data_IF_533918531071
#
_entry.id   IF_533918531071
#
_cell.length_a   1.000
_cell.length_b   1.000
_cell.length_c   1.000
_cell.angle_alpha   90.00
_cell.angle_beta   90.00
_cell.angle_gamma   90.00
#
_symmetry.space_group_name_H-M   'P 1'
#
loop_
_entity.id
_entity.type
_entity.pdbx_description
1 polymer ?
#
# COMPACT_ATOMS: atom_id res chain seq x y z
N UNK A 1 5.07 -11.10 8.33
CA UNK A 1 3.75 -10.37 7.28
C UNK A 1 3.57 -9.09 7.79
N UNK A 2 3.18 -7.91 7.69
CA UNK A 2 2.77 -6.80 8.14
C UNK A 2 1.05 -7.01 9.16
N UNK A 3 0.84 -6.64 9.65
CA UNK A 3 -0.58 -6.72 10.49
C UNK A 3 -1.44 -6.21 10.46
N UNK A 4 -2.25 -6.75 8.83
CA UNK A 4 -3.20 -5.69 7.78
C UNK A 4 -3.99 -6.97 7.56
N UNK A 5 -4.54 -7.35 8.42
CA UNK A 5 -5.98 -7.99 8.63
C UNK A 5 -6.27 -7.71 10.08
N UNK A 6 -6.23 -6.51 10.37
CA UNK A 6 -7.43 -5.95 11.65
C UNK A 6 -8.74 -6.12 11.37
N UNK A 7 -9.26 -7.04 11.82
CA UNK A 7 -10.95 -7.17 11.93
C UNK A 7 -11.50 -6.22 13.30
N UNK A 8 -12.45 -5.33 13.10
CA UNK A 8 -13.10 -4.85 14.37
C UNK A 8 -13.80 -6.24 14.81
N UNK A 9 -13.46 -6.81 15.94
CA UNK A 9 -14.22 -7.79 16.34
C UNK A 9 -15.19 -7.06 17.40
N UNK A 10 -16.63 -7.37 17.07
CA UNK A 10 -17.71 -6.84 17.86
C UNK A 10 -18.20 -8.11 18.83
N UNK A 11 -18.22 -7.91 19.97
CA UNK A 11 -18.29 -9.18 21.22
C UNK A 11 -20.24 -8.71 21.38
N UNK A 12 -20.61 -9.63 20.15
CA UNK A 12 -22.17 -9.79 20.30
C UNK A 12 -22.72 -10.55 21.03
N UNK A 13 -22.19 -10.74 22.14
CA UNK A 13 -23.19 -11.63 23.24
C UNK A 13 -23.35 -12.83 22.77
N UNK A 14 -23.87 -13.58 21.99
CA UNK A 14 -24.17 -14.67 20.82
C UNK A 14 -23.07 -15.46 20.25
N UNK A 15 -22.98 -16.67 20.05
CA UNK A 15 -22.13 -17.16 19.97
C UNK A 15 -22.54 -17.32 17.88
N UNK A 16 -21.78 -16.88 17.01
CA UNK A 16 -22.22 -16.59 15.63
C UNK A 16 -21.68 -17.64 15.04
N UNK A 17 -22.15 -18.50 14.16
CA UNK A 17 -21.54 -19.68 13.16
C UNK A 17 -20.66 -19.02 11.80
N UNK A 18 -19.48 -19.40 11.74
CA UNK A 18 -18.57 -18.68 10.34
C UNK A 18 -18.94 -19.54 9.33
N UNK A 19 -19.32 -19.45 8.15
CA UNK A 19 -20.52 -19.77 7.30
C UNK A 19 -18.69 -21.01 6.85
N UNK A 20 -19.34 -22.43 6.35
CA UNK A 20 -18.28 -22.99 5.68
C UNK A 20 -17.39 -22.52 4.90
N UNK A 21 -16.07 -22.31 5.11
CA UNK A 21 -15.12 -22.22 3.51
C UNK A 21 -14.41 -23.25 2.78
N UNK A 22 -15.31 -23.83 2.02
CA UNK A 22 -14.67 -25.21 1.80
C UNK A 22 -13.42 -25.32 0.87
N UNK A 23 -12.73 -24.05 0.18
CA UNK A 23 -11.58 -23.72 0.17
C UNK A 23 -10.75 -23.57 1.14
N UNK A 24 -10.93 -22.97 2.61
CA UNK A 24 -9.79 -23.04 3.43
C UNK A 24 -9.41 -23.87 3.89
N UNK A 25 -8.04 -24.39 4.03
CA UNK A 25 -7.39 -25.07 4.23
C UNK A 25 -7.61 -25.18 6.12
N UNK A 26 -7.75 -26.27 6.78
CA UNK A 26 -7.95 -26.55 8.11
C UNK A 26 -6.63 -26.76 8.70
N UNK A 27 -6.16 -25.38 9.38
CA UNK A 27 -4.93 -25.30 10.27
C UNK A 27 -4.65 -25.63 11.90
N UNK A 28 -5.89 -26.39 12.22
CA UNK A 28 -6.13 -26.15 13.72
C UNK A 28 -5.16 -27.33 14.67
N UNK A 29 -4.15 -28.40 13.33
CA UNK A 29 -3.22 -28.78 13.95
C UNK A 29 -1.74 -28.47 13.29
N UNK A 30 -1.76 -27.76 12.35
CA UNK A 30 -0.46 -27.31 11.80
C UNK A 30 0.37 -26.24 12.84
N UNK A 31 1.35 -26.48 13.39
CA UNK A 31 2.19 -26.19 14.07
C UNK A 31 2.83 -24.41 13.72
N UNK A 32 2.80 -23.37 13.78
CA UNK A 32 2.83 -21.90 12.88
C UNK A 32 4.68 -21.67 13.10
N UNK A 33 4.97 -22.11 11.92
CA UNK A 33 6.48 -21.51 12.27
C UNK A 33 7.25 -20.43 12.36
N UNK A 34 8.08 -20.04 13.35
CA UNK A 34 8.43 -18.73 14.13
C UNK A 34 7.66 -18.12 14.76
N UNK A 35 7.10 -18.64 15.20
CA UNK A 35 6.16 -17.78 16.49
C UNK A 35 6.55 -17.73 18.26
N UNK A 36 7.17 -18.69 18.89
CA UNK A 36 7.72 -18.74 19.69
C UNK A 36 8.89 -17.96 20.34
N UNK A 37 9.67 -17.37 19.07
CA UNK A 37 10.75 -16.28 19.66
C UNK A 37 10.21 -14.94 19.22
N UNK A 38 9.17 -14.66 18.96
CA UNK A 38 8.49 -13.46 18.47
C UNK A 38 8.03 -12.09 19.50
N UNK A 39 8.65 -11.60 20.27
CA UNK A 39 7.96 -10.88 21.60
C UNK A 39 6.79 -9.95 20.97
N UNK A 40 5.76 -10.93 21.91
CA UNK A 40 4.41 -10.25 21.65
C UNK A 40 4.31 -8.70 22.28
N UNK A 41 4.11 -7.69 21.00
CA UNK A 41 4.27 -6.21 20.87
C UNK A 41 3.26 -5.55 21.72
N UNK A 42 2.02 -6.29 22.09
CA UNK A 42 0.82 -5.53 23.11
C UNK A 42 0.29 -6.23 24.16
N UNK A 43 1.53 -7.17 24.85
CA UNK A 43 1.24 -7.56 26.34
C UNK A 43 0.19 -8.15 26.45
N UNK A 44 0.58 -9.62 26.16
CA UNK A 44 -0.07 -11.02 26.27
C UNK A 44 -1.80 -10.81 25.79
N UNK A 45 -1.87 -9.71 24.83
CA UNK A 45 -3.53 -9.95 24.10
C UNK A 45 -3.00 -11.27 23.18
N UNK A 46 -3.39 -12.74 23.51
CA UNK A 46 -3.18 -13.65 22.55
C UNK A 46 -4.03 -13.45 21.53
N UNK A 47 -3.29 -12.82 20.41
CA UNK A 47 -3.49 -12.49 18.70
C UNK A 47 -3.95 -14.34 18.53
N UNK A 48 -5.72 -14.22 18.28
CA UNK A 48 -5.96 -15.14 17.80
C UNK A 48 -6.78 -14.60 16.61
N UNK A 49 -5.21 -14.29 15.45
CA UNK A 49 -5.19 -14.28 14.16
C UNK A 49 -5.93 -15.35 13.46
N UNK A 50 -7.06 -15.01 13.22
CA UNK A 50 -8.09 -15.64 12.32
C UNK A 50 -7.19 -15.50 10.68
N UNK A 51 -6.13 -16.12 10.52
CA UNK A 51 -5.56 -16.46 8.99
C UNK A 51 -6.02 -17.40 7.87
N UNK A 52 -7.33 -16.17 7.42
CA UNK A 52 -7.08 -17.22 6.29
C UNK A 52 -6.13 -17.16 5.38
N UNK A 53 -5.45 -18.29 4.45
CA UNK A 53 -4.44 -18.39 3.75
C UNK A 53 -4.97 -17.94 2.59
N UNK A 54 -5.27 -17.19 2.15
CA UNK A 54 -5.27 -16.55 0.78
C UNK A 54 -3.98 -16.02 0.73
N UNK A 55 -2.80 -16.83 -0.56
CA UNK A 55 -1.81 -16.71 -0.93
C UNK A 55 -2.22 -15.73 -2.06
N UNK A 56 -2.34 -14.44 -1.48
CA UNK A 56 -2.70 -13.17 -2.52
C UNK A 56 -1.19 -12.77 -2.94
N UNK A 57 -0.55 -13.42 -4.11
CA UNK A 57 0.61 -12.96 -5.06
C UNK A 57 0.49 -11.20 -4.97
N UNK A 58 1.59 -11.04 -3.87
CA UNK A 58 1.85 -9.66 -3.89
C UNK A 58 2.30 -8.81 -4.74
N UNK A 59 2.37 -9.39 -6.46
CA UNK A 59 2.80 -8.37 -7.43
C UNK A 59 2.26 -9.03 -8.38
N UNK A 60 1.77 -8.40 -9.65
CA UNK A 60 1.19 -9.10 -10.39
C UNK A 60 1.24 -8.45 -11.98
N UNK A 61 0.84 -8.25 -12.93
CA UNK A 61 1.03 -7.74 -14.30
C UNK A 61 0.72 -5.70 -13.89
N UNK A 62 1.47 -4.93 -14.36
CA UNK A 62 1.62 -3.41 -13.72
C UNK A 62 0.88 -3.06 -14.79
N UNK A 63 0.08 -1.86 -14.62
CA UNK A 63 -0.26 -1.20 -15.30
C UNK A 63 0.32 -0.06 -15.90
N UNK A 64 0.61 0.85 -16.65
CA UNK A 64 1.72 1.87 -16.98
C UNK A 64 0.67 3.41 -17.16
N UNK A 65 1.51 4.22 -16.37
CA UNK A 65 0.92 5.51 -16.45
C UNK A 65 1.93 6.82 -17.51
N UNK A 66 1.82 7.80 -17.65
CA UNK A 66 2.66 8.57 -18.14
C UNK A 66 4.33 8.86 -17.62
N UNK A 67 4.09 8.38 -16.05
CA UNK A 67 5.36 8.28 -15.05
C UNK A 67 5.33 6.94 -14.40
N UNK A 68 6.69 6.56 -14.41
CA UNK A 68 6.23 5.24 -13.74
C UNK A 68 7.38 5.35 -12.52
N UNK A 69 6.85 5.46 -11.15
CA UNK A 69 7.47 5.48 -10.15
C UNK A 69 8.90 4.98 -9.88
N UNK A 70 9.81 4.89 -10.15
CA UNK A 70 11.02 4.00 -9.25
C UNK A 70 12.06 4.44 -8.12
N UNK A 71 12.02 3.47 -7.36
CA UNK A 71 12.77 3.23 -6.20
C UNK A 71 14.10 4.18 -6.37
N UNK A 72 14.83 4.70 -7.28
CA UNK A 72 15.65 5.92 -7.72
C UNK A 72 15.51 6.87 -7.31
N UNK A 73 14.51 7.14 -8.39
CA UNK A 73 13.71 8.44 -8.21
C UNK A 73 13.34 8.87 -6.91
N UNK A 74 12.73 7.92 -5.85
CA UNK A 74 12.53 8.27 -4.00
C UNK A 74 13.77 8.45 -3.59
N UNK A 75 14.57 7.87 -3.65
CA UNK A 75 15.92 7.65 -3.07
C UNK A 75 16.34 9.61 -3.32
N UNK A 76 16.68 9.95 -4.51
CA UNK A 76 17.19 11.18 -5.10
C UNK A 76 16.18 12.04 -4.92
N UNK A 77 15.35 11.56 -4.03
CA UNK A 77 14.15 13.17 -3.78
C UNK A 77 13.38 14.04 -4.91
N UNK A 78 13.40 13.09 -6.37
CA UNK A 78 12.80 13.48 -7.50
C UNK A 78 11.89 14.60 -6.86
N UNK A 79 11.59 15.70 -6.58
CA UNK A 79 10.16 16.62 -6.89
C UNK A 79 9.46 15.97 -8.28
N UNK A 80 8.18 16.27 -8.61
CA UNK A 80 7.78 16.43 -9.15
C UNK A 80 6.33 17.23 -9.21
N UNK A 81 5.52 18.19 -10.20
CA UNK A 81 5.17 19.36 -9.82
C UNK A 81 3.34 18.52 -9.76
N UNK A 82 3.33 17.32 -9.73
CA UNK A 82 2.16 16.65 -9.64
C UNK A 82 2.02 15.66 -8.39
N UNK A 83 3.17 16.09 -7.64
CA UNK A 83 3.25 14.97 -6.15
C UNK A 83 2.32 15.21 -5.61
N UNK A 84 0.90 14.02 -5.34
CA UNK A 84 -0.29 14.48 -5.09
C UNK A 84 -0.31 13.35 -3.81
N UNK A 85 0.28 12.32 -3.50
CA UNK A 85 -0.03 11.38 -2.48
C UNK A 85 1.37 11.02 -1.79
N UNK A 86 1.24 11.81 -0.43
CA UNK A 86 2.31 11.76 0.52
C UNK A 86 2.79 10.10 0.77
N UNK A 87 4.09 9.15 0.83
CA UNK A 87 4.32 8.27 0.97
C UNK A 87 5.61 8.21 1.84
N UNK A 88 5.34 7.94 3.26
CA UNK A 88 6.32 7.83 4.24
C UNK A 88 6.82 6.16 4.58
N UNK A 89 6.53 5.48 3.93
CA UNK A 89 6.96 3.79 3.88
C UNK A 89 7.94 3.03 3.43
N UNK A 90 8.95 2.81 4.47
CA UNK A 90 10.07 1.98 3.58
C UNK A 90 9.24 0.91 2.21
N UNK A 91 11.20 0.77 1.35
CA UNK A 91 10.88 -0.29 0.64
C UNK A 91 10.80 -1.55 1.07
N UNK A 92 9.21 -2.03 1.55
CA UNK A 92 9.11 -3.51 2.04
C UNK A 92 8.93 -4.12 0.99
N UNK A 93 10.20 -4.54 0.35
CA UNK A 93 10.50 -5.58 -0.74
C UNK A 93 11.53 -6.89 -0.32
N UNK A 94 10.59 -7.94 -0.37
CA UNK A 94 11.34 -9.17 0.38
C UNK A 94 12.26 -9.71 -0.70
N UNK A 95 13.58 -10.10 -0.92
CA UNK A 95 14.40 -11.11 -1.71
C UNK A 95 14.43 -12.02 -1.04
N UNK A 96 14.69 -13.56 -1.74
CA UNK A 96 15.09 -14.96 -1.27
C UNK A 96 16.29 -14.98 -0.69
N UNK A 97 16.82 -15.17 0.24
CA UNK A 97 18.13 -15.40 0.91
C UNK A 97 19.09 -15.97 -0.11
N UNK A 98 20.07 -15.55 -0.03
CA UNK A 98 20.65 -15.95 -1.19
C UNK A 98 21.64 -17.17 -1.14
N UNK A 99 21.33 -18.12 -0.27
CA UNK A 99 21.78 -19.40 0.19
C UNK A 99 20.68 -20.47 -0.80
N UNK A 100 19.39 -19.90 -0.84
CA UNK A 100 18.32 -20.58 -1.74
C UNK A 100 18.04 -20.30 -2.70
N UNK A 101 19.01 -19.60 -3.66
CA UNK A 101 19.26 -19.39 -4.86
C UNK A 101 19.48 -20.56 -5.77
N UNK A 102 19.83 -21.68 -5.51
CA UNK A 102 20.61 -23.10 -6.09
C UNK A 102 19.86 -24.16 -6.01
N UNK A 103 18.79 -24.05 -5.03
CA UNK A 103 18.10 -25.24 -4.19
C UNK A 103 16.65 -24.74 -3.67
N UNK A 104 15.90 -25.32 -4.48
CA UNK A 104 14.93 -25.23 -3.65
C UNK A 104 14.14 -26.23 -2.76
N UNK A 105 15.02 -26.14 -1.50
CA UNK A 105 14.98 -27.57 -0.56
C UNK A 105 13.17 -27.82 -0.08
N UNK A 106 13.23 -28.92 0.20
CA UNK A 106 11.35 -29.36 0.30
C UNK A 106 11.65 -28.95 1.75
N UNK A 107 11.11 -27.88 2.29
CA UNK A 107 10.71 -27.61 3.32
C UNK A 107 11.14 -26.61 4.26
N UNK A 108 11.99 -25.24 3.36
CA UNK A 108 12.77 -24.09 3.62
C UNK A 108 12.31 -22.85 2.70
N UNK A 109 11.58 -23.05 1.75
CA UNK A 109 11.05 -22.18 0.61
C UNK A 109 10.52 -21.08 1.88
N UNK A 110 10.62 -19.51 0.95
CA UNK A 110 10.02 -18.44 1.89
C UNK A 110 10.78 -17.66 3.09
N UNK A 111 12.30 -18.21 3.44
CA UNK A 111 13.03 -16.87 4.37
C UNK A 111 13.61 -15.49 3.39
N UNK A 112 12.82 -15.07 3.31
CA UNK A 112 12.93 -14.16 2.69
C UNK A 112 13.86 -12.56 3.43
N UNK A 113 14.71 -12.04 2.73
CA UNK A 113 15.57 -10.89 3.27
C UNK A 113 14.71 -9.93 2.94
N UNK A 114 14.52 -8.48 4.25
CA UNK A 114 14.43 -7.34 3.92
C UNK A 114 15.61 -6.38 3.54
N UNK A 115 14.62 -5.60 2.69
CA UNK A 115 15.95 -4.44 2.33
C UNK A 115 15.42 -3.08 2.68
N UNK A 116 15.54 -2.66 3.82
CA UNK A 116 15.24 -1.41 4.41
C UNK A 116 16.49 -0.12 3.91
N UNK A 117 16.11 0.22 2.95
CA UNK A 117 17.03 1.21 2.03
C UNK A 117 16.61 2.69 2.81
N UNK A 118 17.50 3.83 3.33
CA UNK A 118 17.45 4.83 4.13
C UNK A 118 16.96 5.84 3.29
N UNK A 119 15.66 6.54 3.09
CA UNK A 119 15.38 7.65 2.11
C UNK A 119 14.54 8.78 3.54
N UNK A 120 14.71 9.74 2.20
CA UNK A 120 14.02 11.01 2.91
C UNK A 120 12.66 11.00 3.14
N UNK A 121 11.96 10.84 3.88
CA UNK A 121 10.32 10.98 3.88
C UNK A 121 10.09 12.24 4.46
N UNK A 122 8.87 12.86 3.77
CA UNK A 122 8.37 11.97 2.71
C UNK A 122 8.26 11.91 1.72
N UNK A 123 8.07 11.51 0.77
CA UNK A 123 7.87 11.46 -0.91
C UNK A 123 6.69 11.17 -1.76
N UNK A 124 6.96 12.19 -2.63
CA UNK A 124 5.20 12.42 -3.05
C UNK A 124 5.00 11.71 -4.72
N UNK A 125 3.89 10.91 -4.79
CA UNK A 125 3.45 9.90 -5.55
C UNK A 125 2.99 10.86 -6.84
N UNK A 126 3.36 11.22 -8.07
CA UNK A 126 2.78 12.00 -8.88
C UNK A 126 1.88 11.67 -9.37
N UNK A 127 0.76 12.21 -9.76
CA UNK A 127 -0.66 11.95 -10.15
C UNK A 127 -0.80 11.56 -11.38
N UNK A 128 0.53 11.57 -12.85
CA UNK A 128 0.75 10.80 -13.48
C UNK A 128 0.80 9.24 -13.42
N UNK A 129 0.85 8.99 -12.30
CA UNK A 129 1.39 7.67 -11.74
C UNK A 129 0.05 6.42 -11.46
N UNK A 130 -1.32 7.81 -11.43
CA UNK A 130 -2.44 6.83 -11.26
C UNK A 130 -3.59 6.81 -12.71
N UNK A 131 -3.29 7.05 -13.62
CA UNK A 131 -4.25 6.93 -14.52
C UNK A 131 -3.26 5.93 -15.88
N UNK A 132 -3.96 5.08 -16.48
CA UNK A 132 -3.26 4.24 -17.66
C UNK A 132 -3.34 5.13 -18.78
N UNK A 133 -1.59 5.11 -19.26
CA UNK A 133 -0.92 5.73 -20.68
C UNK A 133 -2.19 5.94 -21.73
N UNK A 134 -2.95 4.39 -21.77
CA UNK A 134 -2.83 3.60 -23.41
C UNK A 134 -4.45 3.25 -23.17
N UNK A 135 -5.13 3.51 -22.08
CA UNK A 135 -6.46 3.83 -21.79
C UNK A 135 -7.52 4.60 -21.56
N UNK A 136 -7.42 6.04 -22.21
CA UNK A 136 -7.81 7.15 -21.78
C UNK A 136 -8.99 7.64 -20.65
N UNK A 137 -9.60 6.33 -19.98
CA UNK A 137 -10.53 6.89 -19.35
C UNK A 137 -10.44 5.42 -18.11
N UNK A 138 -9.14 5.69 -17.75
CA UNK A 138 -8.74 4.49 -16.44
C UNK A 138 -7.80 4.78 -15.95
N UNK A 139 -8.40 5.19 -14.54
CA UNK A 139 -7.82 5.35 -13.48
C UNK A 139 -7.29 4.22 -12.62
N UNK A 140 -6.10 4.61 -11.72
CA UNK A 140 -5.49 3.38 -10.75
C UNK A 140 -5.16 3.56 -9.47
N UNK A 141 -5.40 3.03 -8.75
CA UNK A 141 -5.67 3.34 -7.40
C UNK A 141 -5.21 2.10 -6.44
N UNK A 142 -3.92 2.44 -5.54
CA UNK A 142 -3.92 1.22 -4.82
C UNK A 142 -2.62 0.37 -5.59
N UNK A 143 -2.93 -0.78 -5.26
CA UNK A 143 -1.66 -1.66 -5.66
C UNK A 143 -0.94 -1.84 -7.44
N UNK A 144 -2.20 -1.43 -8.79
CA UNK A 144 -1.99 -1.51 -9.65
C UNK A 144 -1.25 -0.35 -10.53
N UNK A 145 -0.95 0.77 -9.35
CA UNK A 145 -0.54 2.05 -9.52
C UNK A 145 0.97 1.81 -10.44
N UNK A 146 1.16 2.70 -11.47
CA UNK A 146 2.54 2.54 -12.23
C UNK A 146 3.70 3.06 -11.22
N UNK A 147 4.25 1.95 -10.92
CA UNK A 147 5.86 1.96 -10.27
C UNK A 147 6.61 0.81 -10.45
N UNK A 148 7.40 0.95 -10.67
CA UNK A 148 8.86 -0.68 -10.76
C UNK A 148 8.30 -1.30 -9.28
N UNK A 149 9.07 -2.27 -9.52
CA UNK A 149 8.89 -3.35 -8.55
C UNK A 149 9.34 -3.34 -6.76
N UNK A 150 10.34 -2.40 -7.33
CA UNK A 150 10.91 -1.72 -5.72
C UNK A 150 10.55 -0.65 -5.12
N UNK A 151 9.68 0.47 -5.82
CA UNK A 151 8.73 1.26 -5.62
C UNK A 151 7.77 0.79 -5.26
N UNK A 152 6.85 -0.22 -5.80
CA UNK A 152 5.92 -0.65 -5.37
C UNK A 152 5.85 -1.35 -3.48
N UNK A 153 6.74 -1.28 -3.38
CA UNK A 153 7.35 -2.29 -2.10
C UNK A 153 6.82 -0.54 -0.91
N UNK A 154 7.15 0.63 -1.34
CA UNK A 154 6.83 1.71 -0.43
C UNK A 154 5.39 2.33 -0.79
N UNK A 155 5.22 1.78 -1.55
CA UNK A 155 3.86 2.68 -2.75
C UNK A 155 2.60 2.03 -1.99
N UNK A 156 2.34 0.60 -1.76
CA UNK A 156 1.33 -0.73 -1.60
C UNK A 156 0.60 -0.18 -0.56
N UNK A 157 1.09 0.13 0.80
CA UNK A 157 0.55 0.55 1.96
C UNK A 157 -0.80 0.89 2.43
N UNK A 158 -1.94 0.20 2.99
CA UNK A 158 -2.95 0.14 2.92
C UNK A 158 -3.50 2.44 2.90
N UNK A 159 -2.87 2.54 3.71
CA UNK A 159 -2.93 4.11 4.35
C UNK A 159 -2.66 5.33 3.17
N UNK A 160 -1.54 4.72 2.49
CA UNK A 160 -0.88 5.23 0.92
C UNK A 160 -2.34 4.86 -0.30
N UNK A 161 -2.58 3.33 -0.29
CA UNK A 161 -3.79 3.19 -1.35
C UNK A 161 -5.10 3.90 -1.00
N UNK A 162 -5.27 3.78 0.11
CA UNK A 162 -6.86 4.73 0.61
C UNK A 162 -6.58 6.50 0.06
N UNK A 163 -5.61 6.77 0.38
CA UNK A 163 -5.17 8.65 -0.51
C UNK A 163 -4.99 8.65 -1.63
N UNK A 164 -4.82 7.41 -2.39
CA UNK A 164 -4.57 7.19 -3.95
C UNK A 164 -5.96 7.27 -4.10
N UNK A 165 -7.02 7.00 -3.44
CA UNK A 165 -8.11 6.56 -3.83
C UNK A 165 -9.02 7.83 -3.50
N UNK A 166 -9.27 8.46 -2.64
CA UNK A 166 -9.48 9.71 -2.33
C UNK A 166 -9.58 10.82 -3.70
N UNK A 167 -7.78 10.83 -4.11
CA UNK A 167 -7.16 11.41 -4.75
C UNK A 167 -7.86 11.41 -6.31
N UNK A 168 -7.87 10.07 -6.75
CA UNK A 168 -8.57 9.94 -7.94
C UNK A 168 -10.00 9.81 -7.80
N UNK A 169 -10.89 9.97 -6.55
CA UNK A 169 -12.40 10.15 -6.27
C UNK A 169 -12.07 11.53 -7.05
N UNK A 170 -11.58 12.87 -6.05
CA UNK A 170 -11.55 14.17 -6.24
C UNK A 170 -11.16 14.40 -8.15
N UNK A 171 -10.03 13.63 -8.96
CA UNK A 171 -9.75 13.81 -10.25
C UNK A 171 -11.08 13.06 -10.98
N UNK A 172 -11.75 12.00 -11.07
CA UNK A 172 -12.83 11.15 -11.44
C UNK A 172 -14.17 12.87 -11.61
N UNK A 173 -14.48 13.51 -10.38
CA UNK A 173 -15.58 14.66 -10.34
C UNK A 173 -14.94 15.62 -11.27
N UNK A 174 -13.87 16.21 -11.26
CA UNK A 174 -13.27 16.69 -11.90
C UNK A 174 -13.66 16.54 -13.64
N UNK A 175 -12.92 15.30 -14.15
CA UNK A 175 -13.15 14.35 -15.39
C UNK A 175 -14.47 14.63 -15.73
N UNK A 176 -15.79 14.62 -14.33
CA UNK A 176 -16.93 14.75 -14.88
C UNK A 176 -17.72 16.35 -15.31
N UNK A 177 -16.68 16.89 -14.58
CA UNK A 177 -17.73 18.67 -14.64
C UNK A 177 -16.86 19.55 -15.85
N UNK A 178 -15.85 19.03 -16.26
CA UNK A 178 -15.45 19.20 -17.41
C UNK A 178 -15.60 18.63 -18.57
N UNK A 179 -16.05 17.05 -18.48
CA UNK A 179 -15.88 16.59 -19.99
C UNK A 179 -14.31 16.25 -20.25
N UNK A 180 -13.91 16.00 -19.43
CA UNK A 180 -12.25 15.65 -19.74
C UNK A 180 -11.90 14.82 -19.12
N UNK A 181 -10.73 14.00 -19.97
CA UNK A 181 -10.22 12.37 -19.28
C UNK A 181 -9.33 12.86 -18.54
N UNK A 182 -8.55 11.55 -17.55
CA UNK A 182 -8.05 11.50 -16.69
C UNK A 182 -5.91 12.49 -16.91
N UNK A 183 -5.98 12.14 -18.02
CA UNK A 183 -5.26 12.62 -18.35
C UNK A 183 -4.77 14.29 -18.33
N UNK A 184 -6.03 14.74 -19.08
CA UNK A 184 -6.43 16.21 -19.44
C UNK A 184 -6.62 17.06 -17.88
N UNK A 185 -7.00 16.51 -16.70
CA UNK A 185 -6.90 16.68 -15.43
C UNK A 185 -5.29 17.36 -15.23
N UNK A 186 -4.49 16.93 -15.58
CA UNK A 186 -2.87 17.25 -15.70
C UNK A 186 -2.36 17.94 -16.88
N UNK A 187 -3.16 17.79 -17.36
CA UNK A 187 -2.84 18.79 -18.63
C UNK A 187 -3.45 20.27 -18.60
N UNK A 188 -4.43 20.05 -18.23
CA UNK A 188 -5.66 21.48 -18.13
C UNK A 188 -5.82 22.09 -16.89
N UNK A 189 -6.03 20.68 -15.83
CA UNK A 189 -6.99 21.67 -14.67
C UNK A 189 -5.95 21.26 -12.86
N UNK A 190 -4.35 20.89 -13.38
CA UNK A 190 -3.24 20.84 -12.90
C UNK A 190 -3.92 21.75 -11.41
N UNK A 191 -3.69 22.95 -12.17
CA UNK A 191 -3.55 23.97 -10.56
C UNK A 191 -4.50 24.06 -9.54
N UNK A 192 -5.83 23.72 -10.17
CA UNK A 192 -7.00 23.83 -9.76
C UNK A 192 -7.31 22.31 -8.84
N UNK A 193 -6.83 21.11 -9.57
CA UNK A 193 -6.84 20.22 -9.13
C UNK A 193 -5.65 19.95 -7.56
N UNK A 194 -4.55 20.57 -7.48
CA UNK A 194 -3.80 20.76 -6.66
C UNK A 194 -4.22 21.39 -5.39
N UNK A 195 -5.16 22.94 -6.01
CA UNK A 195 -5.87 23.93 -4.93
C UNK A 195 -6.74 23.03 -4.32
N UNK A 196 -7.42 22.59 -4.89
CA UNK A 196 -8.76 21.57 -4.12
C UNK A 196 -7.83 20.35 -3.57
N UNK A 197 -6.55 19.83 -3.65
CA UNK A 197 -6.26 19.18 -2.34
C UNK A 197 -5.68 19.52 -1.10
N UNK A 198 -5.43 20.70 -1.50
CA UNK A 198 -4.38 21.69 -0.44
C UNK A 198 -5.38 22.04 0.36
N UNK A 199 -7.23 22.43 0.01
CA UNK A 199 -8.04 22.84 0.81
C UNK A 199 -8.72 21.71 0.94
N UNK A 200 -8.57 20.45 1.63
CA UNK A 200 -8.60 19.25 2.08
C UNK A 200 -8.49 19.16 3.63
N UNK A 201 -9.25 19.91 4.39
CA UNK A 201 -9.13 19.42 5.73
C UNK A 201 -9.04 18.04 6.35
N UNK A 202 -8.13 18.33 7.30
CA UNK A 202 -7.01 17.06 7.69
C UNK A 202 -8.04 16.41 8.62
N UNK A 203 -8.69 15.26 8.68
CA UNK A 203 -9.40 14.69 9.51
C UNK A 203 -8.82 13.38 10.38
N UNK A 204 -7.36 13.32 9.90
CA UNK A 204 -6.76 12.36 10.61
C UNK A 204 -6.91 12.61 12.18
N UNK A 205 -7.22 11.60 13.33
CA UNK A 205 -7.09 11.32 14.44
C UNK A 205 -5.77 11.59 14.79
N UNK A 206 -5.11 12.78 15.57
CA UNK A 206 -4.05 12.88 16.14
C UNK A 206 -4.11 11.77 16.83
N UNK A 207 -3.11 10.40 16.88
CA UNK A 207 -2.64 9.89 17.13
C UNK A 207 -1.50 10.15 18.70
N UNK A 208 -1.66 10.31 19.99
CA UNK A 208 -0.99 10.87 20.86
C UNK A 208 0.35 10.39 21.49
N UNK A 209 0.71 9.49 20.85
CA UNK A 209 2.13 8.77 20.65
C UNK A 209 3.06 8.55 19.87
N UNK A 210 2.52 9.31 18.86
CA UNK A 210 3.41 9.42 17.66
C UNK A 210 3.76 11.11 17.19
N UNK A 211 5.20 11.05 17.69
CA UNK A 211 5.74 12.50 17.47
C UNK A 211 6.00 13.08 16.00
N UNK A 212 5.90 12.23 14.95
CA UNK A 212 5.64 12.67 13.74
C UNK A 212 4.07 12.37 12.69
N UNK A 213 3.67 13.22 12.88
CA UNK A 213 2.47 13.03 11.96
C UNK A 213 2.61 13.61 10.70
N UNK A 214 2.07 13.44 9.61
CA UNK A 214 2.36 13.00 8.01
C UNK A 214 2.25 14.69 7.44
N UNK A 215 1.99 15.62 8.15
CA UNK A 215 1.83 16.84 7.68
C UNK A 215 3.00 18.29 8.22
N UNK A 216 3.78 18.01 9.07
CA UNK A 216 4.36 19.23 9.51
C UNK A 216 5.91 19.64 8.71
N UNK A 217 5.83 18.77 7.40
CA UNK A 217 7.03 18.53 6.22
C UNK A 217 6.42 19.91 5.31
N UNK A 218 5.49 20.29 5.31
CA UNK A 218 5.58 21.60 4.12
C UNK A 218 6.01 23.25 4.97
#
# INVERSE_FOLDING_TARGET
MGMTNVWYVEKTGESETFPSCPWAVDLRGVEFPGRSDVKDVYANVREKSLGVLVLGERKSRRLLGDVILTKAEVIAQRAYEDGCVPSTWNFDVHYPDRRFYAVFHEGDGFLTKDYRDLYVTPYFIPFRCLYSRNVPNLFMAGRNISVTHDALGAARVMRTCGMMGEIVGYAAALCLEYGIAPRQVYELQLARFLGRLHDLENKETHKSDVEKQMHSAL
#
